data_IF_843404214213
#
_entry.id   IF_843404214213
#
_cell.length_a   1.000
_cell.length_b   1.000
_cell.length_c   1.000
_cell.angle_alpha   90.00
_cell.angle_beta   90.00
_cell.angle_gamma   90.00
#
_symmetry.space_group_name_H-M   'P 1'
#
loop_
_entity.id
_entity.type
_entity.pdbx_description
1 polymer ?
#
# COMPACT_ATOMS: atom_id res chain seq x y z
N UNK A 1 22.28 0.16 18.98
CA UNK A 1 22.56 -1.10 19.69
C UNK A 1 23.17 -2.47 18.58
N UNK A 2 23.96 -3.21 18.79
CA UNK A 2 23.79 -4.70 17.84
C UNK A 2 22.39 -5.12 18.15
N UNK A 3 21.63 -5.52 17.83
CA UNK A 3 20.19 -6.47 17.93
C UNK A 3 21.05 -7.90 17.96
N UNK A 4 20.86 -8.52 18.79
CA UNK A 4 20.97 -9.95 19.24
C UNK A 4 19.70 -10.77 18.48
N UNK A 5 19.53 -11.44 17.56
CA UNK A 5 18.82 -12.22 17.34
C UNK A 5 18.78 -13.71 18.41
N UNK A 6 18.64 -13.21 19.52
CA UNK A 6 18.86 -14.82 20.38
C UNK A 6 17.22 -15.72 20.97
N UNK A 7 17.68 -16.73 20.51
CA UNK A 7 16.19 -17.45 20.75
C UNK A 7 15.55 -17.24 19.60
N UNK A 8 14.33 -18.17 19.62
CA UNK A 8 12.98 -17.75 19.04
C UNK A 8 12.83 -15.96 19.04
N UNK A 9 12.43 -15.68 17.67
CA UNK A 9 11.72 -14.56 17.99
C UNK A 9 10.28 -14.49 18.10
N UNK A 10 10.04 -13.24 18.68
CA UNK A 10 8.29 -12.78 18.74
C UNK A 10 7.50 -12.15 18.00
N UNK A 11 6.52 -11.52 17.52
CA UNK A 11 6.25 -10.84 16.52
C UNK A 11 5.30 -9.91 17.27
N UNK A 12 5.88 -8.56 17.41
CA UNK A 12 5.02 -7.48 18.12
C UNK A 12 4.78 -6.23 17.26
N UNK A 13 3.45 -5.78 17.53
CA UNK A 13 3.04 -4.75 16.89
C UNK A 13 2.77 -3.39 18.04
N UNK A 14 4.14 -2.80 17.48
CA UNK A 14 4.67 -1.78 17.68
C UNK A 14 3.66 -0.41 17.61
N UNK A 15 3.48 0.40 17.94
CA UNK A 15 2.60 1.79 17.77
C UNK A 15 3.09 2.59 18.30
N UNK A 16 3.56 3.84 18.24
CA UNK A 16 4.29 5.21 18.43
C UNK A 16 3.84 6.32 17.74
N UNK A 17 4.25 7.57 18.21
CA UNK A 17 3.88 8.82 17.61
C UNK A 17 5.43 9.94 17.79
N UNK A 18 5.25 10.85 17.47
CA UNK A 18 5.48 12.03 18.01
C UNK A 18 5.32 12.62 18.84
N UNK A 19 5.64 13.28 20.12
CA UNK A 19 5.12 13.92 21.02
C UNK A 19 4.65 15.22 20.03
N UNK A 20 3.56 15.27 20.94
CA UNK A 20 2.20 16.83 20.11
C UNK A 20 3.06 17.85 21.44
N UNK A 21 2.88 18.98 20.31
CA UNK A 21 3.12 20.30 20.51
C UNK A 21 2.38 21.14 20.48
N UNK A 22 2.43 22.46 21.08
CA UNK A 22 1.46 23.11 20.57
C UNK A 22 0.90 24.05 19.46
N UNK A 23 2.31 23.81 18.52
CA UNK A 23 1.94 24.09 17.02
C UNK A 23 1.59 22.63 16.28
N UNK A 24 1.51 21.66 16.44
CA UNK A 24 0.87 20.17 15.77
C UNK A 24 0.65 19.42 17.48
N UNK A 25 -0.60 19.40 17.49
CA UNK A 25 -1.05 19.41 18.43
C UNK A 25 -1.77 17.29 17.99
N UNK A 26 -2.02 17.27 16.81
CA UNK A 26 -2.48 15.98 16.48
C UNK A 26 -1.37 15.31 15.31
N UNK A 27 -0.66 14.45 16.10
CA UNK A 27 0.40 14.19 15.33
C UNK A 27 0.25 13.18 14.68
N UNK A 28 0.80 12.56 13.76
CA UNK A 28 0.82 11.63 12.92
C UNK A 28 1.13 9.90 13.74
N UNK A 29 0.54 9.08 13.60
CA UNK A 29 0.96 7.84 14.05
C UNK A 29 1.71 6.98 13.75
N UNK A 30 2.05 5.90 14.19
CA UNK A 30 2.51 4.86 13.08
C UNK A 30 2.80 3.29 13.83
N UNK A 31 2.40 2.69 13.28
CA UNK A 31 2.20 0.77 12.86
C UNK A 31 3.37 0.21 12.66
N UNK A 32 3.59 -0.66 13.55
CA UNK A 32 5.20 -1.25 12.62
C UNK A 32 5.16 -2.65 13.17
N UNK A 33 4.98 -3.95 12.38
CA UNK A 33 5.54 -5.10 13.20
C UNK A 33 6.65 -5.38 13.57
N UNK A 34 7.31 -5.68 14.39
CA UNK A 34 8.91 -6.13 14.38
C UNK A 34 8.78 -7.19 15.27
N UNK A 35 9.65 -7.76 14.95
CA UNK A 35 10.63 -9.42 15.42
C UNK A 35 11.78 -8.71 16.43
N UNK A 36 11.14 -9.95 17.60
CA UNK A 36 12.37 -8.92 18.83
C UNK A 36 11.98 -10.12 19.70
N UNK A 37 13.31 -10.31 20.42
CA UNK A 37 13.09 -11.33 21.24
C UNK A 37 12.00 -11.42 22.37
N UNK A 38 12.15 -9.90 22.93
CA UNK A 38 11.46 -9.31 24.06
C UNK A 38 11.03 -8.00 23.58
N UNK A 39 10.27 -7.45 24.24
CA UNK A 39 9.21 -6.08 24.07
C UNK A 39 10.66 -5.32 24.23
N UNK A 40 10.95 -5.15 25.06
CA UNK A 40 12.42 -4.09 25.27
C UNK A 40 12.99 -3.35 23.93
N UNK A 41 13.69 -4.85 23.04
CA UNK A 41 14.38 -4.73 22.08
C UNK A 41 13.08 -4.51 21.00
N UNK A 42 12.15 -5.07 21.07
CA UNK A 42 11.31 -4.41 20.20
C UNK A 42 10.83 -2.94 20.11
N UNK A 43 11.17 -2.33 21.41
CA UNK A 43 10.86 -0.72 21.38
C UNK A 43 11.93 -0.31 20.82
N UNK A 44 12.86 -0.79 21.34
CA UNK A 44 14.39 0.05 20.35
C UNK A 44 14.39 0.36 18.77
N UNK A 45 14.05 -1.34 19.19
CA UNK A 45 14.01 -1.71 16.86
C UNK A 45 12.44 -0.54 16.53
N UNK A 46 11.50 -0.65 17.17
CA UNK A 46 10.74 0.97 17.08
C UNK A 46 11.25 1.76 16.13
N UNK A 47 11.81 2.28 17.06
CA UNK A 47 12.88 3.75 17.37
C UNK A 47 13.98 3.63 16.62
N UNK A 48 14.89 2.70 15.99
CA UNK A 48 15.80 2.59 15.21
C UNK A 48 15.28 2.74 13.80
N UNK A 49 13.91 2.18 13.41
CA UNK A 49 13.12 2.28 12.12
C UNK A 49 12.40 3.71 11.83
N UNK A 50 12.13 4.41 13.34
CA UNK A 50 11.35 5.35 13.01
C UNK A 50 12.62 6.91 12.66
N UNK A 51 13.32 6.72 13.17
CA UNK A 51 14.21 7.28 13.34
C UNK A 51 15.17 7.92 11.69
N UNK A 52 15.52 5.95 11.44
CA UNK A 52 15.71 6.30 9.63
C UNK A 52 14.39 6.53 8.79
N UNK A 53 13.58 6.49 8.83
CA UNK A 53 12.52 6.30 7.88
C UNK A 53 11.62 8.29 8.56
N UNK A 54 10.99 8.30 9.51
CA UNK A 54 10.53 9.95 9.70
C UNK A 54 11.87 10.91 10.54
N UNK A 55 12.51 10.91 10.72
CA UNK A 55 13.93 11.47 11.26
C UNK A 55 13.17 11.81 12.75
N UNK A 56 12.70 10.52 13.83
CA UNK A 56 12.01 11.30 14.43
C UNK A 56 13.33 9.97 16.18
N UNK A 57 13.23 11.01 16.83
CA UNK A 57 14.15 10.36 17.79
C UNK A 57 12.70 10.04 18.99
N UNK A 58 13.22 8.70 19.95
CA UNK A 58 12.89 8.47 21.47
C UNK A 58 12.75 9.50 22.05
N UNK A 59 13.31 10.57 22.09
CA UNK A 59 13.28 11.81 22.98
C UNK A 59 11.95 12.88 22.66
N UNK A 60 12.14 12.64 21.66
CA UNK A 60 10.63 13.56 20.48
C UNK A 60 9.65 12.66 20.62
N UNK A 61 9.54 11.65 20.98
CA UNK A 61 8.16 10.47 20.85
C UNK A 61 7.95 9.72 21.77
N UNK A 62 6.89 9.28 21.48
CA UNK A 62 5.85 7.88 22.52
C UNK A 62 5.83 6.60 21.64
N UNK A 63 5.74 5.82 22.75
CA UNK A 63 4.74 4.81 22.31
C UNK A 63 3.90 4.36 23.22
N UNK A 64 2.94 4.52 22.13
CA UNK A 64 1.15 4.47 22.79
C UNK A 64 0.71 3.06 22.84
N UNK A 65 1.56 2.40 22.36
CA UNK A 65 1.02 0.53 22.60
C UNK A 65 1.80 -0.13 21.90
N UNK A 66 2.43 -1.36 22.55
CA UNK A 66 3.03 -2.36 22.26
C UNK A 66 2.16 -4.12 22.89
N UNK A 67 1.89 -4.54 21.74
CA UNK A 67 1.42 -6.08 21.35
C UNK A 67 1.91 -6.74 20.87
N UNK A 68 2.23 -7.94 21.66
CA UNK A 68 2.77 -9.25 21.17
C UNK A 68 1.38 -10.09 20.43
N UNK A 69 1.67 -10.78 18.97
CA UNK A 69 0.99 -11.32 17.84
C UNK A 69 1.15 -12.22 17.86
N UNK A 70 0.31 -13.24 18.12
CA UNK A 70 0.03 -14.98 17.88
C UNK A 70 -0.51 -15.08 16.97
N UNK A 71 0.27 -16.02 16.19
CA UNK A 71 -0.06 -16.99 14.83
C UNK A 71 -1.46 -17.12 15.00
N UNK A 72 -2.44 -16.74 13.95
CA UNK A 72 -3.63 -16.92 14.26
C UNK A 72 -4.14 -18.35 14.27
N UNK A 73 -3.63 -19.33 13.37
CA UNK A 73 -3.51 -20.73 13.22
C UNK A 73 -2.19 -21.45 13.50
N UNK A 74 -1.99 -21.57 14.57
CA UNK A 74 -1.06 -22.86 15.06
C UNK A 74 -0.81 -24.34 14.55
N UNK A 75 -0.12 -24.75 13.82
CA UNK A 75 -0.22 -26.46 13.70
C UNK A 75 -0.50 -26.33 11.92
N UNK A 76 -0.94 -25.00 11.29
CA UNK A 76 -0.59 -25.59 9.84
C UNK A 76 0.45 -25.12 9.40
N UNK A 77 1.13 -26.06 9.12
CA UNK A 77 2.59 -25.35 8.11
C UNK A 77 2.28 -24.67 6.67
N UNK A 78 2.64 -23.73 6.81
CA UNK A 78 2.32 -22.81 5.43
C UNK A 78 4.27 -22.67 4.90
N UNK A 79 4.11 -21.82 3.89
CA UNK A 79 5.29 -21.52 2.95
C UNK A 79 4.96 -19.52 3.80
N UNK A 80 6.03 -19.57 4.32
CA UNK A 80 6.50 -17.74 4.68
C UNK A 80 7.28 -16.74 3.89
N UNK A 81 7.09 -16.13 2.40
CA UNK A 81 8.10 -15.37 1.88
C UNK A 81 8.67 -14.00 2.79
N UNK A 82 9.90 -14.41 2.69
CA UNK A 82 11.03 -12.95 4.07
C UNK A 82 11.33 -12.34 2.34
N UNK A 83 10.92 -10.96 2.69
CA UNK A 83 11.82 -9.91 1.97
C UNK A 83 12.60 -9.34 3.16
N UNK A 84 13.75 -9.44 3.04
CA UNK A 84 15.26 -9.30 3.70
C UNK A 84 15.95 -8.26 2.80
N UNK A 85 16.66 -6.87 3.49
CA UNK A 85 17.40 -6.19 3.20
C UNK A 85 18.55 -6.65 4.45
N UNK A 86 19.84 -6.85 3.26
CA UNK A 86 21.16 -7.10 4.56
C UNK A 86 22.29 -6.38 4.00
N UNK A 87 23.11 -5.98 4.62
CA UNK A 87 24.80 -5.29 4.71
C UNK A 87 25.71 -6.24 4.69
N UNK A 88 25.80 -6.66 3.50
CA UNK A 88 27.40 -7.38 3.08
C UNK A 88 28.50 -6.59 3.78
N UNK A 89 29.80 -7.00 3.41
CA UNK A 89 31.20 -6.44 3.58
C UNK A 89 31.42 -5.45 2.78
N UNK A 90 30.52 -5.69 1.26
CA UNK A 90 30.77 -4.84 0.04
C UNK A 90 29.67 -4.08 -0.52
N UNK A 91 28.41 -3.80 0.03
CA UNK A 91 27.34 -3.23 0.01
C UNK A 91 26.07 -3.84 0.38
N UNK A 92 25.19 -3.02 -0.03
CA UNK A 92 23.77 -3.27 0.66
C UNK A 92 22.80 -4.04 -0.27
N UNK A 93 22.24 -5.04 -0.12
CA UNK A 93 21.87 -6.54 -0.69
C UNK A 93 20.28 -6.50 -0.44
N UNK A 94 19.31 -6.75 -1.19
CA UNK A 94 17.97 -6.79 -1.27
C UNK A 94 18.12 -8.88 -1.48
N UNK A 95 17.16 -9.32 -0.59
CA UNK A 95 16.53 -10.87 -1.11
C UNK A 95 14.97 -11.10 -0.49
N UNK A 96 14.63 -12.18 -1.60
CA UNK A 96 13.36 -12.78 -1.34
C UNK A 96 14.18 -13.86 -0.94
N UNK A 97 13.55 -14.54 0.41
CA UNK A 97 13.53 -15.89 0.72
C UNK A 97 12.13 -16.41 1.40
N UNK A 98 11.60 -17.91 0.98
CA UNK A 98 11.28 -18.75 1.40
C UNK A 98 11.53 -19.72 2.41
N UNK A 99 10.60 -19.56 3.53
CA UNK A 99 10.86 -20.32 4.36
C UNK A 99 9.55 -21.38 4.81
N UNK A 100 9.52 -22.73 4.75
CA UNK A 100 8.49 -23.70 5.88
C UNK A 100 8.32 -23.62 7.05
N UNK A 101 7.71 -23.01 7.37
CA UNK A 101 7.44 -23.25 9.23
C UNK A 101 6.05 -23.31 9.51
N UNK A 102 5.50 -23.02 10.71
CA UNK A 102 4.27 -23.32 11.17
C UNK A 102 3.64 -22.19 11.90
N UNK A 103 4.78 -21.40 11.99
CA UNK A 103 4.94 -19.99 12.59
C UNK A 103 5.50 -18.70 11.64
N UNK A 104 5.19 -17.46 11.80
CA UNK A 104 6.01 -16.20 11.16
C UNK A 104 6.81 -16.56 11.78
N UNK A 105 7.24 -16.19 13.22
CA UNK A 105 7.93 -16.14 14.22
C UNK A 105 9.03 -16.93 13.77
N UNK A 106 9.25 -18.17 13.65
CA UNK A 106 9.33 -19.33 13.08
C UNK A 106 10.00 -19.17 12.35
N UNK A 107 9.73 -18.85 10.73
CA UNK A 107 9.95 -18.62 9.64
C UNK A 107 11.44 -17.40 9.33
N UNK A 108 10.87 -16.45 10.24
CA UNK A 108 12.11 -15.38 10.21
C UNK A 108 12.98 -15.32 11.22
N UNK A 109 12.72 -16.33 12.36
CA UNK A 109 14.66 -17.20 12.88
C UNK A 109 14.87 -17.67 11.87
N UNK A 110 14.53 -18.90 11.50
CA UNK A 110 15.14 -19.43 10.19
C UNK A 110 15.68 -18.21 9.25
N UNK A 111 15.38 -17.47 8.65
CA UNK A 111 15.62 -16.72 7.97
C UNK A 111 16.87 -15.76 8.60
N UNK A 112 17.12 -15.18 9.84
CA UNK A 112 18.21 -14.70 10.41
C UNK A 112 19.29 -15.88 10.66
N UNK A 113 19.25 -16.71 10.88
CA UNK A 113 19.84 -18.25 10.90
C UNK A 113 20.28 -18.44 9.67
N UNK A 114 19.61 -18.37 8.62
CA UNK A 114 20.34 -18.83 6.88
C UNK A 114 21.27 -17.89 6.73
N UNK A 115 21.15 -16.27 6.75
CA UNK A 115 21.74 -15.31 6.55
C UNK A 115 23.25 -15.16 7.27
N UNK A 116 23.06 -15.67 8.81
CA UNK A 116 24.36 -15.84 9.54
C UNK A 116 25.05 -17.00 9.22
N UNK A 117 24.11 -17.99 8.61
CA UNK A 117 24.80 -19.59 8.32
C UNK A 117 25.76 -19.13 6.91
N UNK A 118 25.05 -18.96 5.77
CA UNK A 118 25.56 -18.24 4.34
C UNK A 118 26.09 -17.43 4.15
N UNK A 119 25.77 -16.27 4.39
CA UNK A 119 26.16 -15.07 3.98
C UNK A 119 27.28 -14.59 5.44
N UNK A 120 27.14 -14.83 6.20
CA UNK A 120 27.98 -14.44 7.81
C UNK A 120 27.03 -12.75 8.01
N UNK A 121 25.79 -12.81 7.62
CA UNK A 121 24.99 -11.36 8.00
C UNK A 121 24.79 -11.51 9.33
N UNK A 122 25.25 -10.41 10.33
CA UNK A 122 24.51 -10.44 11.75
C UNK A 122 23.44 -10.05 11.44
N UNK A 123 22.65 -10.17 12.69
CA UNK A 123 20.86 -9.81 12.96
C UNK A 123 20.96 -8.50 12.62
N UNK A 124 21.68 -7.73 13.57
CA UNK A 124 21.90 -6.24 13.66
C UNK A 124 21.93 -5.53 11.85
N UNK A 125 22.81 -6.29 10.87
CA UNK A 125 22.92 -5.58 9.84
C UNK A 125 21.64 -6.74 8.71
N UNK A 126 20.77 -6.80 9.28
CA UNK A 126 19.45 -7.12 8.84
C UNK A 126 17.91 -7.07 8.48
N UNK A 127 17.49 -6.22 7.99
CA UNK A 127 16.36 -5.29 8.15
C UNK A 127 15.09 -6.59 7.24
N UNK A 128 13.97 -7.09 7.77
CA UNK A 128 13.17 -7.34 7.06
C UNK A 128 12.00 -6.77 7.02
N UNK A 129 11.25 -6.68 5.67
CA UNK A 129 10.98 -5.49 5.27
C UNK A 129 9.42 -5.64 4.94
N UNK A 130 9.01 -6.60 4.64
CA UNK A 130 7.83 -7.66 4.19
C UNK A 130 7.70 -9.15 4.74
N UNK A 131 7.06 -9.38 5.55
CA UNK A 131 6.39 -11.05 5.73
C UNK A 131 4.76 -11.12 4.87
N UNK A 132 4.91 -12.02 4.40
CA UNK A 132 3.99 -11.79 3.54
C UNK A 132 3.46 -13.42 3.98
N UNK A 133 2.88 -14.58 4.30
CA UNK A 133 2.26 -15.83 4.08
C UNK A 133 2.09 -15.74 2.99
N UNK A 134 2.60 -16.49 2.17
CA UNK A 134 2.46 -17.66 1.13
C UNK A 134 1.07 -17.98 0.90
N UNK A 135 -0.09 -17.62 1.40
CA UNK A 135 -0.92 -17.75 0.60
C UNK A 135 -1.36 -17.19 -1.17
N UNK A 136 -0.72 -18.03 -2.07
CA UNK A 136 -1.07 -18.10 -3.18
C UNK A 136 -2.71 -18.60 -2.86
N UNK A 137 -3.90 -16.96 -3.03
CA UNK A 137 -4.63 -17.02 -3.58
C UNK A 137 -4.27 -16.30 -4.58
N UNK A 138 -4.33 -17.11 -6.18
CA UNK A 138 -4.62 -16.37 -7.36
C UNK A 138 -5.52 -15.83 -7.50
N UNK A 139 -5.34 -14.47 -6.99
CA UNK A 139 -6.49 -13.79 -7.72
C UNK A 139 -5.77 -11.96 -7.65
N UNK A 140 -5.28 -11.49 -8.70
CA UNK A 140 -4.55 -11.11 -9.17
C UNK A 140 -5.05 -9.27 -8.55
N UNK A 141 -4.36 -9.16 -7.27
CA UNK A 141 -4.06 -7.73 -6.94
C UNK A 141 -2.91 -7.59 -6.52
N UNK A 142 -2.07 -7.41 -7.97
CA UNK A 142 -1.02 -6.20 -7.80
C UNK A 142 -1.55 -5.11 -6.58
N UNK A 143 -0.42 -5.80 -5.58
CA UNK A 143 -0.22 -4.05 -4.71
C UNK A 143 -0.16 -3.43 -5.39
N UNK A 144 -0.95 -2.66 -5.57
CA UNK A 144 -0.71 -0.92 -5.67
C UNK A 144 -0.17 -0.38 -4.87
N UNK A 145 1.34 -0.30 -5.24
CA UNK A 145 2.65 0.38 -4.10
C UNK A 145 1.59 2.14 -3.86
N UNK A 146 1.35 2.57 -2.63
CA UNK A 146 0.66 3.53 -2.31
C UNK A 146 1.68 4.38 -2.64
N UNK A 147 1.42 4.86 -4.31
CA UNK A 147 1.62 6.05 -4.75
C UNK A 147 1.31 7.33 -3.92
N UNK A 148 2.00 8.10 -3.17
CA UNK A 148 1.52 9.84 -2.54
C UNK A 148 0.60 10.02 -3.61
N UNK A 149 -0.53 9.63 -3.84
CA UNK A 149 -2.01 10.60 -4.67
C UNK A 149 -1.87 11.77 -4.00
N UNK A 150 -1.56 13.03 -4.76
CA UNK A 150 -1.92 14.44 -3.73
C UNK A 150 -3.61 14.48 -3.55
N UNK A 151 -3.85 14.73 -2.60
CA UNK A 151 -5.39 15.15 -1.95
C UNK A 151 -6.35 15.56 -3.53
N UNK A 152 -5.59 16.57 -4.15
CA UNK A 152 -6.72 17.09 -5.29
C UNK A 152 -7.43 18.48 -4.47
N UNK A 153 -7.59 18.85 -5.14
CA UNK A 153 -8.64 20.54 -5.23
C UNK A 153 -9.92 20.68 -6.40
N UNK A 154 -10.29 20.90 -5.58
CA UNK A 154 -12.16 20.22 -6.14
C UNK A 154 -11.80 21.29 -7.44
N UNK A 155 -12.44 22.65 -6.54
CA UNK A 155 -12.53 23.50 -8.08
C UNK A 155 -11.90 23.71 -9.38
N UNK A 156 -10.63 23.24 -8.95
CA UNK A 156 -9.79 22.83 -10.42
C UNK A 156 -10.44 22.00 -11.06
N UNK A 157 -10.62 20.45 -9.94
CA UNK A 157 -10.87 19.41 -10.69
C UNK A 157 -11.89 19.25 -11.00
N UNK A 158 -13.18 20.34 -10.78
CA UNK A 158 -14.59 20.67 -11.54
C UNK A 158 -14.35 21.63 -12.96
N UNK A 159 -13.36 22.10 -12.87
CA UNK A 159 -12.72 22.99 -14.52
C UNK A 159 -12.00 21.78 -15.30
N UNK A 160 -11.43 21.05 -14.94
CA UNK A 160 -10.97 20.00 -15.86
C UNK A 160 -11.76 18.73 -16.15
N UNK A 161 -12.87 18.78 -15.28
CA UNK A 161 -14.02 17.56 -15.84
C UNK A 161 -14.95 18.75 -16.78
N UNK A 162 -15.08 19.60 -16.81
CA UNK A 162 -15.78 20.27 -17.56
C UNK A 162 -15.22 20.80 -19.23
N UNK A 163 -13.76 20.63 -19.17
CA UNK A 163 -12.89 20.95 -20.12
C UNK A 163 -12.73 19.29 -21.20
N UNK A 164 -12.44 18.32 -20.25
CA UNK A 164 -12.08 17.46 -20.46
C UNK A 164 -13.11 16.11 -20.81
N UNK A 165 -14.00 16.22 -19.92
CA UNK A 165 -15.02 15.01 -19.56
C UNK A 165 -16.64 15.56 -19.97
N UNK A 166 -17.11 16.38 -19.28
CA UNK A 166 -18.59 16.90 -19.40
C UNK A 166 -18.86 16.81 -21.31
N UNK A 167 -18.25 16.78 -21.90
CA UNK A 167 -18.90 16.46 -23.68
C UNK A 167 -19.15 14.78 -23.58
N UNK A 168 -18.82 13.97 -23.01
CA UNK A 168 -18.75 12.41 -23.12
C UNK A 168 -19.58 12.27 -21.46
N UNK A 169 -19.41 12.47 -20.67
CA UNK A 169 -19.96 12.01 -19.78
C UNK A 169 -21.40 12.89 -18.47
N UNK A 170 -21.34 12.31 -18.09
CA UNK A 170 -22.37 12.74 -16.52
C UNK A 170 -21.97 12.01 -15.57
N UNK A 171 -21.99 12.94 -14.48
CA UNK A 171 -21.15 12.44 -12.98
C UNK A 171 -22.73 12.65 -11.85
N UNK A 172 -23.41 13.50 -12.23
CA UNK A 172 -24.17 13.39 -11.21
C UNK A 172 -25.64 12.85 -11.62
N UNK A 173 -25.48 12.37 -12.45
CA UNK A 173 -27.19 11.43 -12.92
C UNK A 173 -26.98 9.92 -13.61
N UNK A 174 -27.83 9.17 -13.70
CA UNK A 174 -27.57 7.97 -14.48
C UNK A 174 -27.51 8.17 -15.95
N UNK A 175 -27.92 9.33 -16.58
CA UNK A 175 -27.94 9.47 -17.87
C UNK A 175 -26.61 9.38 -18.87
N UNK A 176 -26.40 8.45 -19.79
CA UNK A 176 -25.26 8.00 -20.56
C UNK A 176 -25.26 9.57 -21.97
N UNK A 177 -24.06 9.67 -22.38
CA UNK A 177 -24.30 10.34 -23.76
C UNK A 177 -23.06 9.39 -24.54
N UNK A 178 -21.93 10.43 -25.60
CA UNK A 178 -20.86 9.69 -25.73
C UNK A 178 -20.42 8.85 -24.89
N UNK A 179 -19.78 8.85 -23.97
CA UNK A 179 -19.38 7.62 -22.85
C UNK A 179 -20.44 7.68 -21.34
N UNK A 180 -20.44 7.04 -20.87
CA UNK A 180 -21.35 6.09 -20.17
C UNK A 180 -21.71 7.31 -18.77
N UNK A 181 -22.32 6.63 -17.70
CA UNK A 181 -22.35 7.62 -16.79
C UNK A 181 -21.60 7.32 -15.93
N UNK A 182 -20.70 8.30 -15.39
CA UNK A 182 -19.54 8.42 -13.93
C UNK A 182 -20.84 8.44 -12.25
N UNK A 183 -21.87 8.92 -12.69
CA UNK A 183 -22.39 8.47 -11.54
C UNK A 183 -21.72 7.31 -10.47
N UNK A 184 -22.08 7.01 -9.16
CA UNK A 184 -21.52 5.89 -8.72
C UNK A 184 -20.52 5.44 -9.26
N UNK A 185 -19.79 5.78 -9.80
CA UNK A 185 -18.54 5.25 -10.80
C UNK A 185 -17.21 4.71 -9.53
N UNK A 186 -17.08 5.08 -8.47
CA UNK A 186 -16.14 5.07 -7.11
C UNK A 186 -16.79 3.45 -6.72
N UNK A 187 -16.08 2.61 -6.66
CA UNK A 187 -16.43 1.26 -6.29
C UNK A 187 -16.81 0.27 -7.48
N UNK A 188 -17.17 0.86 -8.57
CA UNK A 188 -17.74 0.01 -9.78
C UNK A 188 -16.93 -1.35 -10.68
N UNK A 189 -17.37 -2.14 -10.88
CA UNK A 189 -16.30 -2.41 -11.79
C UNK A 189 -16.70 -2.10 -13.21
N UNK A 190 -15.67 -2.12 -14.10
CA UNK A 190 -15.75 -1.61 -15.45
C UNK A 190 -16.86 -2.23 -16.81
N UNK A 191 -16.87 -1.22 -17.14
CA UNK A 191 -17.68 -2.17 -18.31
C UNK A 191 -19.43 -3.10 -17.79
N UNK A 192 -19.64 -1.89 -16.91
CA UNK A 192 -20.84 -2.62 -16.51
C UNK A 192 -22.45 -1.47 -16.03
N UNK A 193 -21.67 -0.19 -16.60
CA UNK A 193 -23.33 0.49 -16.36
C UNK A 193 -24.59 -0.40 -17.47
N UNK A 194 -25.98 -0.39 -17.30
CA UNK A 194 -26.86 -1.07 -18.11
C UNK A 194 -27.31 -0.11 -19.03
N UNK A 195 -27.29 -0.79 -20.54
CA UNK A 195 -27.63 -0.01 -21.45
C UNK A 195 -26.69 0.41 -22.02
N UNK A 196 -25.17 0.41 -21.92
CA UNK A 196 -23.83 1.46 -22.75
C UNK A 196 -23.04 0.12 -23.17
N UNK A 197 -23.13 0.49 -24.68
CA UNK A 197 -22.15 -0.32 -25.63
C UNK A 197 -20.74 -0.36 -25.19
N UNK A 198 -19.99 -0.86 -24.34
CA UNK A 198 -18.34 -1.23 -23.93
C UNK A 198 -18.23 -2.13 -24.78
N UNK A 199 -16.77 -1.45 -24.96
CA UNK A 199 -15.87 -2.23 -26.04
C UNK A 199 -15.73 -3.75 -24.93
N UNK A 200 -15.76 -5.12 -25.59
CA UNK A 200 -15.18 -6.63 -25.46
C UNK A 200 -13.97 -6.13 -24.24
N UNK A 201 -12.88 -5.22 -24.24
CA UNK A 201 -11.73 -4.83 -23.32
C UNK A 201 -12.39 -4.34 -22.51
N UNK A 202 -12.98 -3.25 -22.35
CA UNK A 202 -13.70 -3.05 -20.85
C UNK A 202 -14.38 -3.90 -20.16
N UNK A 203 -14.98 -4.60 -20.85
CA UNK A 203 -15.84 -5.67 -19.95
C UNK A 203 -14.79 -7.08 -19.66
N UNK A 204 -14.19 -7.20 -20.03
CA UNK A 204 -13.19 -7.84 -19.71
C UNK A 204 -12.01 -7.89 -18.93
N UNK A 205 -11.42 -6.26 -18.59
CA UNK A 205 -10.43 -6.13 -17.95
C UNK A 205 -10.78 -6.39 -16.17
N UNK A 206 -11.96 -6.12 -16.31
CA UNK A 206 -12.59 -6.43 -14.66
C UNK A 206 -11.80 -5.33 -13.84
N UNK A 207 -11.78 -4.18 -13.98
CA UNK A 207 -11.20 -3.50 -13.30
C UNK A 207 -12.17 -2.50 -12.21
N UNK A 208 -11.91 -2.55 -10.64
CA UNK A 208 -12.83 -1.56 -9.79
C UNK A 208 -12.44 -0.41 -9.86
N UNK A 209 -12.99 0.82 -10.25
CA UNK A 209 -12.49 2.13 -9.88
C UNK A 209 -12.48 2.12 -8.43
N UNK A 210 -11.45 2.98 -7.97
CA UNK A 210 -10.90 3.36 -6.76
C UNK A 210 -9.59 4.69 -7.27
N UNK A 211 -9.56 5.21 -6.15
CA UNK A 211 -8.38 6.48 -6.40
C UNK A 211 -7.61 5.89 -7.33
N UNK A 212 -6.88 4.93 -7.00
CA UNK A 212 -5.62 4.33 -7.12
C UNK A 212 -5.59 3.83 -8.91
N UNK A 213 -6.81 3.06 -8.99
CA UNK A 213 -6.95 2.58 -10.25
C UNK A 213 -7.36 3.37 -11.54
N UNK A 214 -8.52 4.30 -10.74
CA UNK A 214 -8.71 6.06 -11.75
C UNK A 214 -7.38 6.66 -11.86
N UNK A 215 -6.16 6.89 -10.90
CA UNK A 215 -4.92 7.92 -11.21
C UNK A 215 -4.02 6.91 -12.18
N UNK A 216 -3.72 5.76 -12.11
CA UNK A 216 -3.00 5.00 -13.10
C UNK A 216 -4.27 5.26 -14.59
N UNK A 217 -5.88 5.04 -14.25
CA UNK A 217 -5.97 5.24 -15.84
C UNK A 217 -5.98 6.58 -16.69
N UNK A 218 -6.85 7.43 -15.72
CA UNK A 218 -6.27 8.82 -16.56
C UNK A 218 -4.88 9.06 -16.83
N UNK A 219 -3.88 8.20 -16.61
CA UNK A 219 -2.52 8.78 -16.99
C UNK A 219 -2.91 8.31 -18.64
N UNK A 220 -2.94 7.31 -19.16
CA UNK A 220 -2.93 6.77 -20.27
C UNK A 220 -4.11 5.52 -20.04
N UNK A 221 -5.80 6.06 -20.57
CA UNK A 221 -6.16 5.07 -20.81
C UNK A 221 -6.56 4.20 -21.53
N UNK A 222 -5.50 4.26 -23.56
CA UNK A 222 -5.40 3.09 -23.80
C UNK A 222 -4.40 2.45 -23.22
N UNK A 223 -3.24 2.77 -22.92
CA UNK A 223 -2.16 2.02 -22.21
C UNK A 223 -3.16 0.95 -21.76
N UNK A 224 -3.74 1.29 -20.35
CA UNK A 224 -3.79 0.79 -19.17
C UNK A 224 -5.58 -0.26 -19.62
N UNK A 225 -6.25 0.09 -20.86
CA UNK A 225 -6.88 -0.96 -21.33
C UNK A 225 -6.88 -0.81 -23.02
N UNK A 226 -5.98 -1.51 -22.99
CA UNK A 226 -5.71 -1.78 -24.84
C UNK A 226 -6.98 -2.15 -25.45
N UNK A 227 -7.29 -1.69 -26.40
CA UNK A 227 -9.17 -1.62 -27.27
C UNK A 227 -9.65 -0.77 -26.38
N UNK A 228 -9.88 0.11 -25.34
CA UNK A 228 -11.02 0.75 -25.25
C UNK A 228 -11.68 2.03 -26.13
N UNK A 229 -13.06 1.74 -26.21
CA UNK A 229 -13.49 3.10 -27.24
C UNK A 229 -13.10 4.36 -26.92
N UNK A 230 -12.63 4.69 -25.08
CA UNK A 230 -12.42 6.04 -24.76
C UNK A 230 -11.07 6.81 -25.39
N UNK A 231 -11.66 7.84 -26.39
CA UNK A 231 -10.74 8.54 -27.18
C UNK A 231 -10.09 9.87 -26.02
N UNK A 232 -9.26 9.41 -25.51
CA UNK A 232 -8.52 10.36 -24.16
C UNK A 232 -7.29 10.30 -24.18
N UNK A 233 -6.62 11.07 -24.37
CA UNK A 233 -5.33 11.35 -24.45
C UNK A 233 -3.99 10.81 -22.93
N UNK A 234 -5.17 10.76 -22.26
CA UNK A 234 -4.94 11.09 -20.56
C UNK A 234 -4.28 12.47 -19.75
N UNK A 235 -4.07 12.67 -18.56
CA UNK A 235 -3.52 13.69 -18.21
C UNK A 235 -2.45 13.21 -17.51
N UNK A 236 -1.20 13.74 -18.05
CA UNK A 236 0.27 13.26 -17.70
C UNK A 236 0.74 13.80 -16.23
N UNK A 237 0.21 15.19 -15.65
CA UNK A 237 0.56 15.88 -14.79
C UNK A 237 -0.06 14.66 -13.35
N UNK A 238 0.81 14.67 -12.17
CA UNK A 238 -0.27 13.82 -11.16
C UNK A 238 -1.27 14.84 -10.67
N UNK A 239 -0.66 16.35 -10.16
CA UNK A 239 -1.68 16.98 -9.70
C UNK A 239 -3.15 17.53 -10.63
N UNK A 240 -3.10 17.59 -11.65
CA UNK A 240 -4.24 17.51 -12.62
C UNK A 240 -5.24 16.11 -12.47
N UNK A 241 -4.72 14.90 -12.31
CA UNK A 241 -5.52 13.71 -12.20
C UNK A 241 -6.21 13.93 -10.80
N UNK A 242 -5.26 14.37 -9.96
CA UNK A 242 -5.83 14.02 -8.45
C UNK A 242 -6.79 14.88 -8.02
N UNK A 243 -6.61 16.17 -8.39
CA UNK A 243 -7.84 17.27 -8.53
C UNK A 243 -9.10 16.84 -9.55
N UNK A 244 -9.06 16.17 -10.68
CA UNK A 244 -10.19 15.55 -11.39
C UNK A 244 -11.16 14.19 -10.40
N UNK A 245 -10.14 13.57 -10.21
CA UNK A 245 -10.41 12.32 -9.19
C UNK A 245 -11.65 13.05 -7.82
N UNK A 246 -10.83 13.49 -6.95
CA UNK A 246 -11.15 14.47 -5.74
C UNK A 246 -12.71 15.55 -6.25
N UNK A 247 -12.87 15.69 -7.57
CA UNK A 247 -14.10 16.30 -7.83
C UNK A 247 -15.46 14.99 -8.24
N UNK A 248 -14.76 14.05 -9.09
CA UNK A 248 -15.34 12.98 -9.60
C UNK A 248 -15.99 12.33 -8.45
N UNK A 249 -14.84 11.87 -7.66
CA UNK A 249 -15.31 11.16 -5.69
C UNK A 249 -16.54 11.73 -5.19
N UNK A 250 -16.47 13.25 -5.08
CA UNK A 250 -17.98 14.27 -4.90
C UNK A 250 -18.62 13.84 -5.34
N UNK A 251 -19.06 14.16 -6.65
CA UNK A 251 -20.23 14.70 -7.32
C UNK A 251 -20.76 12.86 -7.57
N UNK A 252 -20.06 12.18 -7.79
CA UNK A 252 -20.30 10.65 -8.31
C UNK A 252 -20.88 9.80 -6.72
N UNK A 253 -20.59 10.48 -5.31
CA UNK A 253 -21.39 9.68 -4.60
C UNK A 253 -22.82 10.75 -4.09
N UNK A 254 -23.02 11.36 -4.69
CA UNK A 254 -24.37 12.36 -4.46
C UNK A 254 -25.76 11.39 -4.53
N UNK A 255 -26.38 11.70 -3.65
CA UNK A 255 -27.83 11.24 -4.16
C UNK A 255 -28.41 11.22 -5.00
N UNK A 256 -29.41 10.86 -6.18
CA UNK A 256 -29.68 11.31 -7.01
C UNK A 256 -31.55 11.87 -6.81
#
# INVERSE_FOLDING_TARGET
MPTKAKGELREYTVIGRKLPTEKDPVTPIWKMQIFASNDVIAKSRFWYFVSMLRRVKKSSGEILSIKEVFEKKPGSVKNYGVWLKYDSRTGHHNMYREYRDVTVCGAVTQAYRDMGARHRAQADRIHILKNYTQKMWFTSSRAVAMADIPEGDYEKGKALFKSRCLQCHVVDSKATKTGPTLHGVVGRQSGQVPGFDYSAANKNKGVVWTRETLFDYLKDPKKYIPGTKMVFAGLKKADERAHLIKYIEVESAKSL
#
